data_IF_632692191530
#
_entry.id   IF_632692191530
#
_cell.length_a   1.000
_cell.length_b   1.000
_cell.length_c   1.000
_cell.angle_alpha   90.00
_cell.angle_beta   90.00
_cell.angle_gamma   90.00
#
_symmetry.space_group_name_H-M   'P 1'
#
loop_
_entity.id
_entity.type
_entity.pdbx_description
1 polymer ?
#
# COMPACT_ATOMS: atom_id res chain seq x y z
N UNK A 1 6.02 -42.02 45.50
CA UNK A 1 6.48 -41.81 44.13
C UNK A 1 5.00 -41.76 44.00
N UNK A 2 5.23 -40.06 43.62
CA UNK A 2 3.94 -39.63 42.75
C UNK A 2 4.10 -40.06 41.22
N UNK A 3 3.10 -40.66 40.82
CA UNK A 3 2.84 -40.99 39.38
C UNK A 3 2.80 -40.02 38.47
N UNK A 4 3.70 -39.68 37.54
CA UNK A 4 3.96 -38.97 36.42
C UNK A 4 3.19 -39.20 35.28
N UNK A 5 1.81 -38.82 35.33
CA UNK A 5 1.01 -38.92 34.44
C UNK A 5 1.23 -38.24 33.18
N UNK A 6 2.05 -38.60 32.25
CA UNK A 6 1.76 -38.13 30.87
C UNK A 6 0.42 -37.44 30.58
N UNK A 7 0.65 -36.21 30.75
CA UNK A 7 -0.11 -35.67 29.98
C UNK A 7 -0.21 -35.19 28.60
N UNK A 8 -0.90 -36.18 27.55
CA UNK A 8 -0.94 -36.36 26.07
C UNK A 8 -0.47 -34.73 25.44
N UNK A 9 0.23 -34.96 25.01
CA UNK A 9 0.77 -33.46 23.95
C UNK A 9 -0.58 -32.78 23.76
N UNK A 10 -0.41 -31.66 24.17
CA UNK A 10 -1.61 -30.65 23.22
C UNK A 10 -2.31 -31.06 21.74
N UNK A 11 -3.10 -31.06 21.47
CA UNK A 11 -3.79 -31.51 20.46
C UNK A 11 -3.33 -30.94 18.83
N UNK A 12 -2.92 -29.28 19.37
CA UNK A 12 -1.99 -29.09 17.74
C UNK A 12 -0.40 -29.29 17.99
N UNK A 13 -0.33 -30.19 18.60
CA UNK A 13 1.27 -30.75 18.17
C UNK A 13 1.13 -32.04 17.55
N UNK A 14 -0.11 -32.13 17.05
CA UNK A 14 -0.45 -33.10 16.24
C UNK A 14 -0.96 -32.88 14.81
N UNK A 15 -0.90 -31.83 15.04
CA UNK A 15 -1.48 -30.92 13.52
C UNK A 15 -0.83 -31.14 12.23
N UNK A 16 -1.60 -32.03 11.35
CA UNK A 16 -0.47 -31.85 9.65
C UNK A 16 0.23 -30.14 9.40
N UNK A 17 1.55 -30.74 9.08
CA UNK A 17 2.33 -29.90 8.55
C UNK A 17 1.89 -28.70 7.69
N UNK A 18 0.98 -29.08 6.82
CA UNK A 18 -0.42 -28.42 5.82
C UNK A 18 -0.78 -27.16 6.60
N UNK A 19 -1.86 -27.96 7.33
CA UNK A 19 -3.15 -27.54 8.75
C UNK A 19 -2.44 -26.20 9.36
N UNK A 20 -1.09 -26.59 10.06
CA UNK A 20 0.16 -25.87 10.56
C UNK A 20 0.56 -24.24 9.77
N UNK A 21 0.86 -24.96 8.40
CA UNK A 21 1.40 -23.60 7.73
C UNK A 21 0.19 -22.57 7.38
N UNK A 22 -0.98 -23.74 7.05
CA UNK A 22 -2.21 -22.41 7.07
C UNK A 22 -2.21 -21.32 7.48
N UNK A 23 -2.36 -21.97 8.97
CA UNK A 23 -2.46 -21.28 10.17
C UNK A 23 -2.01 -20.24 10.40
N UNK A 24 -0.46 -20.67 10.06
CA UNK A 24 0.91 -19.57 10.24
C UNK A 24 0.64 -18.33 9.32
N UNK A 25 0.47 -18.87 7.87
CA UNK A 25 0.02 -17.75 7.11
C UNK A 25 -0.65 -16.44 7.35
N UNK A 26 -1.38 -16.77 8.10
CA UNK A 26 -2.78 -15.91 8.80
C UNK A 26 -1.82 -14.83 9.62
N UNK A 27 -1.03 -14.52 10.37
CA UNK A 27 -0.31 -14.31 11.10
C UNK A 27 0.85 -13.12 10.15
N UNK A 28 1.09 -11.86 10.90
CA UNK A 28 2.01 -11.04 10.50
C UNK A 28 3.85 -11.95 10.68
N UNK A 29 4.73 -11.11 10.14
CA UNK A 29 5.99 -11.78 10.13
C UNK A 29 6.34 -11.60 11.37
N UNK A 30 5.97 -10.58 12.36
CA UNK A 30 6.42 -10.24 13.22
C UNK A 30 5.93 -11.40 14.75
N UNK A 31 4.35 -12.09 14.29
CA UNK A 31 4.32 -13.12 15.03
C UNK A 31 4.92 -14.38 15.00
N UNK A 32 4.96 -14.39 14.04
CA UNK A 32 5.56 -15.65 13.56
C UNK A 32 7.17 -15.67 13.95
N UNK A 33 7.74 -15.01 13.99
CA UNK A 33 8.84 -14.90 14.77
C UNK A 33 9.18 -14.51 15.54
N UNK A 34 8.85 -13.91 16.81
CA UNK A 34 8.43 -13.81 18.36
C UNK A 34 7.73 -14.73 18.93
N UNK A 35 6.98 -15.15 18.42
CA UNK A 35 6.10 -15.98 18.93
C UNK A 35 5.92 -17.15 18.30
N UNK A 36 5.19 -17.37 17.17
CA UNK A 36 5.06 -18.71 16.95
C UNK A 36 6.02 -20.14 16.62
N UNK A 37 7.14 -19.62 16.35
CA UNK A 37 8.29 -20.56 16.03
C UNK A 37 9.07 -20.60 17.50
N UNK A 38 8.34 -19.93 18.69
CA UNK A 38 8.51 -20.44 20.00
C UNK A 38 7.14 -21.36 20.77
N UNK A 39 6.84 -21.58 20.24
CA UNK A 39 5.52 -22.50 20.87
C UNK A 39 5.92 -23.71 20.95
N UNK A 40 6.14 -24.52 19.87
CA UNK A 40 6.44 -26.27 19.68
C UNK A 40 7.69 -26.29 18.74
N UNK A 41 8.31 -27.56 18.57
CA UNK A 41 9.20 -28.08 17.76
C UNK A 41 8.89 -28.04 16.26
N UNK A 42 7.46 -28.26 16.10
CA UNK A 42 6.82 -29.14 14.99
C UNK A 42 6.67 -27.42 14.52
N UNK A 43 6.20 -26.24 15.19
CA UNK A 43 5.58 -25.14 14.58
C UNK A 43 6.98 -24.56 14.45
N UNK A 44 8.14 -24.17 15.05
CA UNK A 44 9.31 -23.98 14.93
C UNK A 44 9.92 -24.57 13.26
N UNK A 45 9.50 -26.19 13.15
CA UNK A 45 9.92 -26.29 11.61
C UNK A 45 9.13 -25.86 10.77
N UNK A 46 7.83 -25.69 10.68
CA UNK A 46 6.86 -25.54 9.83
C UNK A 46 7.31 -23.30 9.39
N UNK A 47 7.85 -22.78 10.68
CA UNK A 47 8.20 -21.60 10.70
C UNK A 47 9.78 -21.54 9.68
N UNK A 48 10.41 -22.51 9.59
CA UNK A 48 11.90 -22.35 8.31
C UNK A 48 11.21 -22.71 7.27
N UNK A 49 9.89 -23.24 6.86
CA UNK A 49 9.82 -23.86 5.17
C UNK A 49 9.30 -22.20 4.68
N UNK A 50 10.38 -22.17 3.51
CA UNK A 50 10.05 -21.40 2.51
C UNK A 50 8.89 -20.55 1.80
N UNK A 51 8.24 -21.68 1.42
CA UNK A 51 6.68 -21.06 1.18
C UNK A 51 5.81 -20.45 2.08
N UNK A 52 6.50 -20.24 3.17
CA UNK A 52 5.32 -19.27 4.43
C UNK A 52 5.92 -18.07 4.41
N UNK A 53 7.07 -17.50 3.81
CA UNK A 53 7.55 -16.88 3.88
C UNK A 53 7.52 -15.58 2.05
N UNK A 54 7.07 -16.44 1.33
CA UNK A 54 6.55 -15.84 0.02
C UNK A 54 5.29 -14.68 0.13
N UNK A 55 4.62 -14.29 1.07
CA UNK A 55 4.19 -12.86 1.32
C UNK A 55 4.75 -12.55 2.92
N UNK A 56 5.27 -11.21 3.09
CA UNK A 56 6.25 -10.98 4.52
C UNK A 56 4.90 -9.44 4.37
N UNK A 57 4.27 -9.61 5.74
CA UNK A 57 3.85 -8.38 6.07
C UNK A 57 4.30 -7.60 7.53
N UNK A 58 4.99 -6.86 7.42
CA UNK A 58 5.62 -6.24 8.94
C UNK A 58 5.04 -4.79 9.21
N UNK A 59 3.51 -4.88 9.01
CA UNK A 59 3.13 -3.90 9.86
C UNK A 59 3.46 -3.30 10.74
N UNK A 60 3.37 -2.42 11.18
CA UNK A 60 3.34 -1.22 12.64
C UNK A 60 2.87 -0.62 12.93
N UNK A 61 2.14 -0.43 14.03
CA UNK A 61 1.52 0.32 14.81
C UNK A 61 1.85 1.59 14.76
N UNK A 62 3.71 1.89 14.51
CA UNK A 62 3.97 3.29 14.54
C UNK A 62 4.75 3.73 16.50
N UNK A 63 4.84 2.26 16.88
CA UNK A 63 4.85 3.13 18.42
C UNK A 63 6.41 2.92 18.52
N UNK A 64 6.98 3.57 18.45
CA UNK A 64 8.35 3.94 18.57
C UNK A 64 9.53 3.67 18.11
N UNK A 65 10.78 4.69 17.66
CA UNK A 65 12.04 4.72 16.51
C UNK A 65 12.96 3.68 17.27
N UNK A 66 12.73 2.88 18.40
CA UNK A 66 13.59 1.98 18.78
C UNK A 66 13.57 0.68 18.52
N UNK A 67 11.91 0.58 17.94
CA UNK A 67 11.30 -0.65 17.07
C UNK A 67 12.25 -0.51 15.86
N UNK A 68 12.61 0.31 15.20
CA UNK A 68 12.58 1.04 13.64
C UNK A 68 14.10 -0.53 13.86
N UNK A 69 15.10 -0.18 13.82
CA UNK A 69 16.32 -0.89 13.92
C UNK A 69 15.84 -2.55 14.64
N UNK A 70 15.17 -3.34 15.12
CA UNK A 70 14.37 -4.40 15.44
C UNK A 70 13.41 -4.85 14.12
N UNK A 71 12.75 -3.82 13.98
CA UNK A 71 11.85 -4.52 12.41
C UNK A 71 12.55 -4.81 11.71
N UNK A 72 13.66 -4.03 11.70
CA UNK A 72 14.74 -4.07 9.78
C UNK A 72 15.36 -5.45 10.16
N UNK A 73 15.88 -5.80 11.28
CA UNK A 73 16.23 -7.22 11.83
C UNK A 73 15.82 -8.30 11.48
N UNK A 74 14.39 -7.74 11.83
CA UNK A 74 13.24 -9.05 11.85
C UNK A 74 12.55 -9.44 10.05
N UNK A 75 12.30 -8.45 9.18
CA UNK A 75 12.42 -8.05 8.23
C UNK A 75 13.44 -8.27 7.32
N UNK A 76 14.97 -8.59 7.61
CA UNK A 76 15.65 -9.12 6.95
C UNK A 76 15.59 -11.01 7.30
N UNK A 77 15.55 -11.14 8.76
CA UNK A 77 15.58 -12.51 9.13
C UNK A 77 14.06 -13.06 7.98
N UNK A 78 13.03 -12.56 8.30
CA UNK A 78 12.13 -12.77 7.23
C UNK A 78 12.28 -12.95 5.96
N UNK A 79 13.24 -12.46 4.96
CA UNK A 79 13.24 -11.99 3.77
C UNK A 79 14.68 -13.19 3.40
N UNK A 80 14.98 -13.39 4.38
CA UNK A 80 16.17 -14.86 4.37
C UNK A 80 15.76 -16.07 4.15
N UNK A 81 14.43 -16.25 5.21
CA UNK A 81 13.48 -17.59 5.10
C UNK A 81 13.20 -17.77 3.78
N UNK A 82 12.96 -16.68 3.15
CA UNK A 82 12.03 -16.89 2.15
C UNK A 82 12.89 -17.61 0.86
N UNK A 83 14.10 -17.71 0.99
CA UNK A 83 15.13 -18.07 0.01
C UNK A 83 14.96 -17.81 -1.20
N UNK A 84 14.62 -16.71 -1.87
CA UNK A 84 14.52 -15.96 -2.71
C UNK A 84 12.96 -16.41 -3.55
N UNK A 85 11.77 -16.95 -2.84
CA UNK A 85 10.56 -17.06 -3.17
C UNK A 85 9.66 -15.83 -2.83
N UNK A 86 9.85 -14.66 -2.44
CA UNK A 86 9.37 -13.60 -1.70
C UNK A 86 8.46 -13.30 -3.22
N UNK A 87 7.21 -12.96 -3.02
CA UNK A 87 6.57 -12.40 -4.16
C UNK A 87 5.87 -11.42 -3.30
N UNK A 88 5.63 -10.98 -1.83
CA UNK A 88 4.77 -9.75 -1.53
C UNK A 88 6.08 -9.57 -0.15
N UNK A 89 5.83 -7.59 -0.30
CA UNK A 89 6.23 -7.54 1.19
C UNK A 89 5.33 -6.34 1.36
N UNK A 90 5.29 -6.04 2.89
CA UNK A 90 4.80 -4.58 3.29
C UNK A 90 5.40 -3.85 4.46
N UNK A 91 6.30 -2.78 4.07
CA UNK A 91 6.92 -2.44 5.53
C UNK A 91 6.64 -0.91 5.70
N UNK A 92 6.18 -0.68 7.10
CA UNK A 92 5.90 0.25 7.40
C UNK A 92 7.13 1.08 8.64
N UNK A 93 7.07 2.40 8.17
CA UNK A 93 7.49 3.35 8.74
C UNK A 93 9.20 3.08 9.35
N UNK A 94 9.66 1.58 9.22
CA UNK A 94 11.24 1.88 9.21
C UNK A 94 11.89 1.18 8.06
N UNK A 95 11.42 1.64 6.96
CA UNK A 95 11.93 1.02 5.85
C UNK A 95 13.05 2.03 5.53
N UNK A 96 14.40 1.42 5.14
CA UNK A 96 15.65 2.66 4.35
C UNK A 96 16.11 1.72 3.23
N UNK A 97 16.58 2.80 2.34
CA UNK A 97 17.68 2.14 1.09
C UNK A 97 18.32 0.82 1.56
N UNK A 98 18.61 0.61 2.29
CA UNK A 98 19.63 -0.66 2.22
C UNK A 98 18.66 -1.82 2.97
N UNK A 99 17.86 -1.60 3.51
CA UNK A 99 16.65 -2.49 3.50
C UNK A 99 16.25 -2.98 2.06
N UNK A 100 16.33 -1.75 1.57
CA UNK A 100 15.20 -2.13 -0.19
C UNK A 100 16.49 -3.07 -1.01
N UNK A 101 17.34 -2.33 -0.77
CA UNK A 101 18.77 -3.23 -1.67
C UNK A 101 18.77 -4.60 -1.26
N UNK A 102 19.10 -4.48 -0.33
CA UNK A 102 19.24 -6.07 0.10
C UNK A 102 17.96 -7.01 0.20
N UNK A 103 16.64 -6.52 0.13
CA UNK A 103 15.51 -7.07 -0.38
C UNK A 103 15.79 -7.68 -2.04
N UNK A 104 15.87 -6.48 -3.08
CA UNK A 104 16.68 -6.48 -4.22
C UNK A 104 17.83 -7.63 -4.71
N UNK A 105 18.39 -7.62 -3.97
CA UNK A 105 19.80 -8.64 -4.10
C UNK A 105 18.87 -10.32 -3.48
N UNK A 106 17.67 -10.79 -3.32
CA UNK A 106 17.78 -11.58 -2.58
C UNK A 106 16.53 -12.21 -3.10
N UNK A 107 15.59 -11.17 -3.69
CA UNK A 107 14.36 -11.28 -3.93
C UNK A 107 13.98 -11.02 -5.27
N UNK A 108 14.41 -11.45 -6.39
CA UNK A 108 13.87 -10.89 -7.67
C UNK A 108 12.57 -10.74 -8.45
N UNK A 109 12.26 -11.84 -7.74
CA UNK A 109 10.63 -12.12 -8.28
C UNK A 109 9.38 -11.74 -7.21
N UNK A 110 9.99 -10.35 -6.87
CA UNK A 110 9.11 -9.99 -6.23
C UNK A 110 7.83 -9.37 -6.84
N UNK A 111 6.30 -9.51 -6.82
CA UNK A 111 5.50 -9.35 -8.06
C UNK A 111 4.45 -7.63 -6.56
N UNK A 112 4.26 -7.50 -5.48
CA UNK A 112 4.07 -6.75 -4.82
C UNK A 112 4.97 -6.38 -3.70
N UNK A 113 5.09 -4.66 -3.94
CA UNK A 113 5.67 -4.14 -3.46
C UNK A 113 5.26 -2.63 -2.03
N UNK A 114 4.46 -2.86 -0.85
CA UNK A 114 4.21 -1.92 -0.37
C UNK A 114 5.02 -1.17 0.67
N UNK A 115 5.12 0.49 0.41
CA UNK A 115 5.84 0.78 1.25
C UNK A 115 5.25 2.14 1.84
N UNK A 116 5.18 2.22 3.57
CA UNK A 116 4.11 3.04 3.97
C UNK A 116 5.06 4.03 5.10
N UNK A 117 5.10 5.26 5.16
CA UNK A 117 5.78 6.26 6.20
C UNK A 117 7.15 5.97 6.48
N UNK A 118 7.73 5.53 5.11
CA UNK A 118 9.22 4.96 5.56
C UNK A 118 9.95 6.28 4.99
N UNK A 119 10.27 6.85 5.89
CA UNK A 119 11.17 8.04 6.20
C UNK A 119 12.87 7.76 5.47
N UNK A 120 13.29 6.99 6.45
CA UNK A 120 14.89 6.19 5.81
C UNK A 120 15.04 5.74 3.87
N UNK A 121 13.77 5.87 3.28
CA UNK A 121 13.87 6.01 1.80
C UNK A 121 13.96 7.23 1.21
N UNK A 122 14.60 6.83 0.43
CA UNK A 122 14.98 8.48 -0.61
C UNK A 122 14.15 8.00 -1.89
N UNK A 123 13.75 8.55 -2.98
CA UNK A 123 13.47 8.54 -4.22
C UNK A 123 14.79 7.77 -5.10
N UNK A 124 15.36 8.22 -5.22
CA UNK A 124 16.97 7.60 -5.34
C UNK A 124 17.07 6.20 -5.55
N UNK A 125 17.23 5.62 -4.12
CA UNK A 125 17.03 4.72 -3.49
C UNK A 125 15.63 3.88 -3.97
N UNK A 126 14.81 4.61 -4.40
CA UNK A 126 13.79 3.72 -5.11
C UNK A 126 13.96 3.43 -6.72
N UNK A 127 14.51 4.03 -7.69
CA UNK A 127 14.78 4.27 -8.88
C UNK A 127 15.93 3.33 -8.95
N UNK A 128 16.54 2.74 -7.62
CA UNK A 128 17.85 1.83 -7.81
C UNK A 128 17.42 0.36 -7.73
N UNK A 129 16.79 0.36 -6.94
CA UNK A 129 15.43 -1.11 -6.74
C UNK A 129 14.32 -1.50 -7.21
N UNK A 130 13.62 -0.25 -8.17
CA UNK A 130 12.23 -0.30 -8.96
C UNK A 130 12.93 -1.81 -10.54
N UNK A 131 13.98 -1.32 -10.96
CA UNK A 131 14.80 -1.69 -12.05
C UNK A 131 14.98 -3.77 -11.79
N UNK A 132 15.09 -3.72 -10.26
CA UNK A 132 15.48 -5.18 -9.76
C UNK A 132 14.38 -6.24 -9.70
N UNK A 133 13.44 -5.96 -9.56
CA UNK A 133 11.69 -6.20 -9.81
C UNK A 133 11.21 -6.81 -11.11
N UNK A 134 11.82 -6.97 -12.34
CA UNK A 134 11.05 -7.43 -13.45
C UNK A 134 10.09 -7.95 -13.62
N UNK A 135 9.22 -8.60 -12.27
CA UNK A 135 7.94 -9.24 -12.00
C UNK A 135 6.69 -8.02 -11.17
N UNK A 136 7.67 -6.72 -10.88
CA UNK A 136 6.81 -5.87 -10.14
C UNK A 136 5.39 -5.77 -10.88
N UNK A 137 4.26 -6.39 -10.33
CA UNK A 137 3.08 -6.17 -10.83
C UNK A 137 2.44 -4.68 -9.99
N UNK A 138 2.57 -4.77 -8.33
CA UNK A 138 1.76 -3.71 -7.61
C UNK A 138 3.10 -3.16 -6.70
N UNK A 139 2.46 -1.57 -7.18
CA UNK A 139 3.47 -0.56 -6.17
C UNK A 139 2.88 0.18 -5.75
N UNK A 140 3.41 0.00 -3.99
CA UNK A 140 2.39 1.26 -3.61
C UNK A 140 2.99 2.06 -2.74
N UNK A 141 3.44 3.16 -2.66
CA UNK A 141 3.75 4.37 -1.91
C UNK A 141 2.74 5.20 -0.99
N UNK A 142 2.99 5.26 0.03
CA UNK A 142 1.91 6.15 1.10
C UNK A 142 2.57 6.32 2.07
N UNK A 143 2.54 8.12 1.96
CA UNK A 143 3.29 9.08 2.54
C UNK A 143 4.22 9.64 2.70
N UNK A 144 5.25 9.24 1.76
CA UNK A 144 6.70 9.13 1.32
C UNK A 144 7.72 10.43 1.06
N UNK A 145 7.80 11.44 2.04
CA UNK A 145 8.07 12.36 2.27
C UNK A 145 9.17 13.21 1.35
N UNK A 146 10.43 12.05 1.04
CA UNK A 146 11.59 12.29 0.11
C UNK A 146 11.64 11.79 -1.37
N UNK A 147 10.01 11.73 -1.92
CA UNK A 147 9.91 11.38 -3.26
C UNK A 147 9.68 13.09 -3.77
N UNK A 148 10.58 13.43 -4.86
CA UNK A 148 10.83 14.32 -5.68
C UNK A 148 9.73 14.44 -7.12
N UNK A 149 9.00 15.12 -7.35
CA UNK A 149 8.24 14.89 -8.56
C UNK A 149 9.27 14.47 -9.97
N UNK A 150 10.72 14.57 -10.13
CA UNK A 150 11.81 14.20 -11.09
C UNK A 150 12.14 13.10 -10.48
N UNK A 151 12.07 12.50 -9.88
CA UNK A 151 12.25 10.88 -8.52
C UNK A 151 11.10 10.16 -9.06
N UNK A 152 9.84 10.61 -8.94
CA UNK A 152 8.65 10.01 -9.37
C UNK A 152 8.69 10.05 -10.66
N UNK A 153 9.23 10.83 -12.37
CA UNK A 153 9.09 10.21 -12.92
C UNK A 153 10.25 9.58 -13.45
N UNK A 154 11.76 9.27 -12.89
CA UNK A 154 12.49 7.90 -12.92
C UNK A 154 11.92 6.67 -12.61
N UNK A 155 11.08 6.81 -11.72
CA UNK A 155 9.99 5.41 -10.96
C UNK A 155 9.40 5.37 -11.79
N UNK A 156 8.22 6.03 -12.38
CA UNK A 156 7.19 5.57 -13.33
C UNK A 156 7.90 5.26 -14.61
N UNK A 157 8.64 5.39 -15.39
CA UNK A 157 9.31 5.12 -16.47
C UNK A 157 9.89 3.76 -16.69
N UNK A 158 9.91 3.24 -15.04
CA UNK A 158 10.50 1.43 -14.76
C UNK A 158 9.30 0.90 -14.73
N UNK A 159 7.74 1.06 -14.59
CA UNK A 159 6.40 0.61 -14.30
C UNK A 159 5.78 0.56 -15.33
N UNK A 160 6.15 -0.16 -16.49
CA UNK A 160 4.82 -0.01 -17.73
C UNK A 160 4.55 -1.52 -17.34
N UNK A 161 4.74 -2.29 -16.47
CA UNK A 161 3.81 -3.33 -16.34
C UNK A 161 2.59 -3.53 -15.16
N UNK A 162 3.53 -2.62 -14.49
CA UNK A 162 2.45 -2.29 -13.35
C UNK A 162 0.59 -2.16 -13.61
N UNK A 163 -0.02 -3.26 -12.79
CA UNK A 163 -1.45 -3.23 -12.59
C UNK A 163 -2.56 -2.44 -11.40
N UNK A 164 -1.33 -2.39 -10.70
CA UNK A 164 -1.86 -1.29 -9.66
C UNK A 164 -0.69 -0.60 -8.93
N UNK A 165 -0.89 0.67 -8.82
CA UNK A 165 -0.35 1.94 -7.81
C UNK A 165 -0.89 2.68 -7.16
N UNK A 166 -0.20 2.60 -6.19
CA UNK A 166 -0.80 4.09 -4.96
C UNK A 166 0.15 4.64 -4.73
N UNK A 167 -0.01 5.69 -4.93
CA UNK A 167 0.91 6.94 -4.66
C UNK A 167 -0.25 8.07 -3.60
N UNK A 168 -0.09 7.74 -2.67
CA UNK A 168 -0.73 8.43 -1.49
C UNK A 168 0.31 9.69 -0.82
N UNK A 169 -0.59 10.79 -0.89
CA UNK A 169 0.19 12.12 -0.64
C UNK A 169 -0.21 12.53 0.75
N UNK A 170 0.84 13.14 1.45
CA UNK A 170 0.46 13.92 2.66
C UNK A 170 -0.25 14.89 2.33
N UNK A 171 -1.40 14.67 3.08
CA UNK A 171 -2.97 16.15 3.08
C UNK A 171 -2.18 17.64 2.45
N UNK A 172 -2.43 17.84 1.38
CA UNK A 172 -2.38 19.20 1.09
C UNK A 172 -2.61 20.38 2.37
N UNK A 173 -1.58 20.99 2.20
CA UNK A 173 -2.38 22.74 3.27
C UNK A 173 -3.04 23.05 2.91
N UNK A 174 -4.23 23.03 3.16
CA UNK A 174 -5.24 23.96 3.18
C UNK A 174 -5.61 25.28 3.08
N UNK A 175 -4.25 25.79 3.58
CA UNK A 175 -3.98 27.19 4.04
C UNK A 175 -2.99 27.95 2.39
N UNK A 176 -2.32 26.79 1.77
CA UNK A 176 -1.77 27.29 0.39
C UNK A 176 -2.01 26.33 -0.47
N UNK A 177 -3.12 25.75 -1.01
CA UNK A 177 -3.63 24.61 -1.63
C UNK A 177 -2.66 24.70 -3.02
N UNK A 178 -1.43 24.47 -4.00
CA UNK A 178 -0.47 23.93 -4.59
C UNK A 178 -0.97 22.90 -5.55
N UNK A 179 -1.75 23.01 -6.84
CA UNK A 179 -2.01 22.32 -8.01
C UNK A 179 -0.54 21.69 -8.78
N UNK A 180 -0.16 20.19 -8.69
CA UNK A 180 0.57 19.73 -8.74
C UNK A 180 0.86 18.13 -9.77
N UNK A 181 -0.02 18.63 -11.49
CA UNK A 181 -0.33 17.60 -12.34
C UNK A 181 1.14 16.72 -12.39
N UNK A 182 2.15 17.11 -12.25
CA UNK A 182 3.02 16.31 -12.95
C UNK A 182 2.80 14.70 -12.62
N UNK A 183 2.67 14.51 -11.56
CA UNK A 183 2.39 12.99 -10.98
C UNK A 183 1.36 12.29 -11.61
N UNK A 184 0.48 13.26 -11.54
CA UNK A 184 -1.23 12.61 -12.65
C UNK A 184 -0.58 11.91 -14.30
N UNK A 185 0.22 13.38 -14.60
CA UNK A 185 1.06 13.84 -15.78
C UNK A 185 2.07 12.16 -16.72
N UNK A 186 2.91 11.88 -15.33
CA UNK A 186 4.13 10.83 -15.62
C UNK A 186 3.50 9.66 -15.12
N UNK A 187 1.99 9.45 -14.23
CA UNK A 187 0.93 8.07 -14.27
C UNK A 187 0.71 7.82 -15.77
N UNK A 188 -0.07 8.99 -16.20
CA UNK A 188 -0.63 8.77 -17.79
C UNK A 188 0.46 8.52 -18.97
N UNK A 189 1.50 8.96 -18.58
CA UNK A 189 2.33 8.57 -19.74
C UNK A 189 3.29 7.38 -19.85
N UNK A 190 3.16 7.08 -18.57
CA UNK A 190 4.40 5.98 -18.04
C UNK A 190 3.89 4.42 -17.33
N UNK A 191 2.55 4.69 -17.37
CA UNK A 191 1.60 3.47 -16.84
C UNK A 191 0.73 2.83 -17.34
N UNK A 192 0.48 2.81 -18.75
CA UNK A 192 -0.86 2.90 -19.74
C UNK A 192 -1.76 1.30 -19.15
N UNK A 193 -1.12 0.00 -18.63
CA UNK A 193 -1.68 -1.29 -18.57
C UNK A 193 -2.58 -0.90 -16.61
N UNK A 194 -2.60 -0.16 -16.45
CA UNK A 194 -3.21 0.24 -15.15
C UNK A 194 -4.07 -0.04 -14.86
N UNK A 195 -4.76 -1.26 -14.26
CA UNK A 195 -5.81 -1.63 -13.53
C UNK A 195 -6.26 -1.07 -12.40
N UNK A 196 -6.11 -0.33 -11.12
CA UNK A 196 -6.28 -0.07 -10.09
C UNK A 196 -5.18 1.36 -10.01
N UNK A 197 -5.91 2.42 -9.15
CA UNK A 197 -4.65 3.68 -9.36
C UNK A 197 -5.51 4.27 -7.92
N UNK A 198 -4.85 4.76 -6.86
CA UNK A 198 -4.90 5.40 -5.82
C UNK A 198 -3.86 6.59 -5.95
N UNK A 199 -4.49 7.33 -5.46
CA UNK A 199 -4.24 9.06 -5.31
C UNK A 199 -4.16 9.82 -4.37
N UNK A 200 -5.06 8.92 -3.25
CA UNK A 200 -5.34 9.39 -2.37
C UNK A 200 -4.89 10.68 -1.73
N UNK A 201 -5.20 11.99 -1.46
CA UNK A 201 -4.70 13.19 -0.88
C UNK A 201 -3.60 14.02 -1.64
N UNK A 202 -3.64 13.71 -2.93
CA UNK A 202 -2.95 14.36 -3.84
C UNK A 202 -3.46 15.82 -4.13
N UNK A 203 -2.42 16.47 -4.70
CA UNK A 203 -2.73 17.69 -5.39
C UNK A 203 -2.91 18.37 -6.97
N UNK A 204 -3.60 16.84 -7.20
CA UNK A 204 -3.95 17.25 -8.80
C UNK A 204 -5.07 18.09 -9.09
N UNK A 205 -5.58 18.12 -10.41
CA UNK A 205 -6.17 18.96 -10.94
C UNK A 205 -7.42 18.26 -11.68
N UNK A 206 -8.22 18.91 -12.40
CA UNK A 206 -8.95 18.05 -13.35
C UNK A 206 -8.15 18.11 -14.35
N UNK A 207 -6.95 18.98 -14.90
CA UNK A 207 -6.56 18.14 -16.02
C UNK A 207 -5.32 17.35 -15.70
N UNK A 208 -5.19 16.75 -15.04
CA UNK A 208 -4.26 15.84 -14.40
C UNK A 208 -5.13 14.36 -14.22
N UNK A 209 -6.32 14.51 -13.76
CA UNK A 209 -7.58 13.81 -13.60
C UNK A 209 -7.99 13.30 -15.61
N UNK A 210 -7.89 14.30 -16.32
CA UNK A 210 -8.59 13.98 -18.12
C UNK A 210 -7.06 13.44 -18.55
N UNK A 211 -5.54 13.77 -17.91
CA UNK A 211 -4.10 12.90 -18.46
C UNK A 211 -4.07 11.68 -17.76
N UNK A 212 -4.91 11.29 -16.62
CA UNK A 212 -4.90 9.97 -16.14
C UNK A 212 -6.11 8.99 -17.03
N UNK A 213 -7.32 9.62 -17.52
CA UNK A 213 -8.32 8.76 -18.24
C UNK A 213 -7.41 8.66 -19.35
N UNK A 214 -6.81 9.64 -20.19
CA UNK A 214 -6.46 9.54 -21.15
C UNK A 214 -5.34 8.31 -21.63
N UNK A 215 -4.37 8.49 -20.45
CA UNK A 215 -3.02 7.74 -20.68
C UNK A 215 -3.29 5.99 -19.70
N UNK A 216 -4.28 6.00 -19.16
CA UNK A 216 -4.66 4.79 -18.07
C UNK A 216 -5.71 4.21 -18.98
N UNK A 217 -6.07 3.63 -19.71
CA UNK A 217 -7.36 3.26 -20.42
C UNK A 217 -8.24 2.01 -19.89
N UNK A 218 -7.32 1.36 -19.39
CA UNK A 218 -7.69 -0.19 -18.73
C UNK A 218 -8.04 0.10 -17.64
N UNK A 219 -8.31 0.96 -16.73
CA UNK A 219 -8.24 1.46 -15.33
C UNK A 219 -9.94 1.21 -14.87
N UNK A 220 -9.79 0.06 -14.09
CA UNK A 220 -10.98 -0.22 -13.40
C UNK A 220 -11.29 0.25 -12.18
N UNK A 221 -10.33 0.44 -11.35
CA UNK A 221 -10.70 1.09 -9.52
C UNK A 221 -9.76 2.47 -9.75
N UNK A 222 -10.38 3.90 -9.37
CA UNK A 222 -9.43 4.91 -8.94
C UNK A 222 -9.77 5.49 -7.70
N UNK A 223 -9.38 5.46 -6.89
CA UNK A 223 -9.29 6.46 -5.58
C UNK A 223 -8.46 7.81 -5.49
N UNK A 224 -9.28 8.60 -5.44
CA UNK A 224 -9.08 10.28 -5.55
C UNK A 224 -9.47 10.89 -4.21
N UNK A 225 -9.93 10.34 -3.37
CA UNK A 225 -10.12 10.82 -2.01
C UNK A 225 -9.60 12.10 -1.09
N UNK A 226 -10.04 12.67 -0.91
CA UNK A 226 -8.88 14.00 -0.15
C UNK A 226 -7.85 14.44 -1.33
N UNK A 227 -8.35 14.16 -2.80
CA UNK A 227 -7.61 15.37 -3.64
C UNK A 227 -8.36 16.58 -3.80
N UNK A 228 -8.51 17.17 -3.04
CA UNK A 228 -9.24 18.73 -2.59
C UNK A 228 -9.47 19.39 -4.05
N UNK A 229 -8.89 19.36 -5.22
CA UNK A 229 -8.34 20.23 -5.61
C UNK A 229 -9.11 19.95 -7.57
N UNK A 230 -9.54 18.73 -7.68
CA UNK A 230 -10.66 17.97 -8.56
C UNK A 230 -12.22 18.72 -8.44
N UNK A 231 -12.34 19.67 -9.69
CA UNK A 231 -13.75 20.04 -9.58
C UNK A 231 -14.83 19.45 -10.47
N UNK A 232 -14.24 18.28 -11.32
CA UNK A 232 -14.96 17.35 -11.76
C UNK A 232 -16.06 18.08 -12.95
N UNK A 233 -15.07 19.62 -13.36
CA UNK A 233 -16.02 20.19 -14.42
C UNK A 233 -15.83 19.82 -15.57
N UNK A 234 -16.70 20.14 -16.87
CA UNK A 234 -17.12 19.92 -18.52
C UNK A 234 -17.28 18.35 -18.73
N UNK A 235 -17.95 17.62 -17.61
CA UNK A 235 -18.31 16.32 -17.95
C UNK A 235 -17.49 15.33 -17.52
N UNK A 236 -16.03 15.84 -16.68
CA UNK A 236 -15.25 14.85 -16.60
C UNK A 236 -16.12 13.80 -15.22
N UNK A 237 -16.92 14.12 -14.52
CA UNK A 237 -17.63 13.09 -13.74
C UNK A 237 -18.00 11.98 -13.94
N UNK A 238 -19.13 12.43 -15.44
CA UNK A 238 -19.38 11.53 -15.79
C UNK A 238 -18.62 10.81 -16.87
N UNK A 239 -17.49 11.08 -17.66
CA UNK A 239 -16.40 10.16 -18.41
C UNK A 239 -15.98 9.23 -17.05
N UNK A 240 -15.67 9.61 -15.94
CA UNK A 240 -15.24 8.71 -15.14
C UNK A 240 -15.98 7.37 -14.73
N UNK A 241 -17.54 7.50 -14.43
CA UNK A 241 -18.32 6.48 -14.38
C UNK A 241 -18.72 5.81 -15.88
N UNK A 242 -17.87 6.99 -16.93
CA UNK A 242 -18.70 5.26 -17.70
C UNK A 242 -17.22 4.76 -18.53
N UNK A 243 -15.66 5.46 -18.01
CA UNK A 243 -14.83 4.12 -18.02
C UNK A 243 -13.95 3.60 -17.26
N UNK A 244 -14.64 4.12 -15.95
CA UNK A 244 -14.30 3.45 -14.40
C UNK A 244 -15.21 2.64 -14.31
N UNK A 245 -14.82 1.82 -12.82
CA UNK A 245 -15.80 0.65 -12.63
C UNK A 245 -16.17 0.97 -11.30
N UNK A 246 -15.26 1.75 -10.51
CA UNK A 246 -15.02 1.68 -9.21
C UNK A 246 -14.39 3.05 -9.24
N UNK A 247 -15.04 4.12 -8.52
CA UNK A 247 -14.42 5.56 -8.01
C UNK A 247 -14.90 5.98 -7.31
N UNK A 248 -13.51 6.49 -6.31
CA UNK A 248 -13.70 7.12 -5.35
C UNK A 248 -13.46 8.95 -4.72
N UNK A 249 -14.55 9.33 -5.47
CA UNK A 249 -14.29 11.21 -5.54
C UNK A 249 -14.08 11.81 -4.15
N UNK A 250 -13.31 12.70 -4.38
CA UNK A 250 -12.70 13.41 -3.42
C UNK A 250 -13.28 13.91 -1.81
N UNK A 251 -14.57 13.40 -2.02
CA UNK A 251 -15.71 14.24 -0.48
C UNK A 251 -16.15 12.24 -0.23
N UNK A 252 -15.95 11.52 -0.63
CA UNK A 252 -16.46 10.15 -0.04
C UNK A 252 -16.01 9.74 1.25
N UNK A 253 -17.07 8.89 1.79
CA UNK A 253 -16.29 8.35 2.87
C UNK A 253 -14.58 7.76 2.85
N UNK A 254 -13.46 7.91 3.92
CA UNK A 254 -12.75 7.39 4.55
C UNK A 254 -12.68 6.21 5.65
N UNK A 255 -14.21 5.96 5.93
CA UNK A 255 -13.94 5.14 7.12
C UNK A 255 -13.41 3.89 7.10
N UNK A 256 -13.01 2.97 5.68
CA UNK A 256 -12.05 2.15 5.60
C UNK A 256 -10.86 2.44 4.72
N UNK A 257 -10.30 3.61 5.72
CA UNK A 257 -8.93 4.05 5.14
C UNK A 257 -8.32 3.93 6.49
N UNK A 258 -7.24 2.53 6.54
CA UNK A 258 -6.73 2.06 7.83
C UNK A 258 -5.90 3.32 8.23
N UNK A 259 -5.39 4.09 7.66
CA UNK A 259 -4.58 5.38 8.16
C UNK A 259 -5.50 6.94 8.64
N UNK A 260 -6.50 6.25 9.60
CA UNK A 260 -7.44 7.67 10.17
C UNK A 260 -6.84 8.31 10.52
N UNK A 261 -6.31 9.69 10.18
CA UNK A 261 -5.91 10.44 11.19
C UNK A 261 -6.70 11.02 12.39
N UNK A 262 -6.12 10.90 13.61
CA UNK A 262 -6.65 11.30 14.68
C UNK A 262 -7.04 12.59 15.41
N UNK A 263 -6.65 13.28 14.29
CA UNK A 263 -6.59 14.87 14.14
C UNK A 263 -7.76 15.01 13.52
N UNK A 264 -8.87 14.93 14.62
CA UNK A 264 -10.28 15.33 14.36
C UNK A 264 -9.77 16.85 13.93
N UNK A 265 -10.50 17.33 12.96
CA UNK A 265 -11.24 18.75 11.91
C UNK A 265 -12.84 18.22 11.50
N UNK A 266 -13.15 17.99 12.55
CA UNK A 266 -14.80 17.80 12.79
C UNK A 266 -15.75 19.02 12.00
N UNK A 267 -15.01 20.23 12.21
CA UNK A 267 -15.50 21.55 11.67
C UNK A 267 -15.51 21.66 10.48
N UNK A 268 -14.47 21.12 9.30
CA UNK A 268 -14.71 21.70 8.47
C UNK A 268 -15.75 20.91 7.64
N UNK A 269 -15.62 19.19 7.96
CA UNK A 269 -16.18 19.02 6.97
C UNK A 269 -17.93 19.05 6.95
N UNK A 270 -18.57 19.72 8.19
CA UNK A 270 -19.99 20.09 8.14
C UNK A 270 -20.39 21.38 6.75
N UNK A 271 -19.54 22.16 7.11
CA UNK A 271 -19.45 23.23 5.67
C UNK A 271 -19.72 23.37 4.17
N UNK A 272 -19.19 22.07 3.36
CA UNK A 272 -19.33 21.31 2.12
C UNK A 272 -20.46 20.45 2.49
N UNK A 273 -20.63 19.43 2.77
CA UNK A 273 -21.27 18.10 2.76
C UNK A 273 -23.02 18.84 2.67
N UNK A 274 -23.50 19.76 3.26
CA UNK A 274 -24.60 20.53 2.84
C UNK A 274 -24.46 21.03 1.83
N UNK A 275 -23.17 21.51 0.95
CA UNK A 275 -23.26 22.55 -0.50
C UNK A 275 -23.70 21.42 -1.28
N UNK A 276 -22.78 20.12 -1.30
CA UNK A 276 -22.84 19.32 -2.43
C UNK A 276 -23.86 18.08 -2.46
N UNK A 277 -24.03 17.90 -1.43
CA UNK A 277 -25.41 16.87 -1.37
C UNK A 277 -26.63 17.75 -2.12
N UNK A 278 -26.85 18.91 -1.79
CA UNK A 278 -27.95 19.76 -2.19
C UNK A 278 -27.58 19.97 -4.56
N UNK A 279 -26.76 19.64 -4.47
CA UNK A 279 -26.35 19.63 -6.29
C UNK A 279 -26.31 18.28 -6.81
N UNK A 280 -26.27 16.99 -5.93
CA UNK A 280 -26.22 15.43 -6.23
C UNK A 280 -27.83 15.37 -5.94
N UNK A 281 -29.08 15.86 -5.06
CA UNK A 281 -29.98 15.26 -4.89
C UNK A 281 -30.72 15.94 -6.23
N UNK A 282 -30.62 17.52 -6.55
CA UNK A 282 -31.45 18.21 -7.78
C UNK A 282 -31.15 17.56 -9.40
N UNK A 283 -29.84 16.67 -9.10
CA UNK A 283 -29.34 15.91 -10.26
C UNK A 283 -30.41 14.23 -10.32
N UNK A 284 -30.73 13.84 -9.25
CA UNK A 284 -32.19 13.04 -9.05
C UNK A 284 -33.15 13.00 -9.47
N UNK A 285 -33.52 14.34 -9.01
CA UNK A 285 -35.13 14.96 -8.58
C UNK A 285 -35.66 15.88 -10.42
N UNK A 286 -34.49 15.76 -11.09
CA UNK A 286 -34.85 16.30 -13.06
C UNK A 286 -34.69 14.94 -13.85
N UNK A 287 -34.98 14.10 -13.30
CA UNK A 287 -34.98 12.30 -13.72
C UNK A 287 -36.49 11.99 -13.67
N UNK A 288 -37.70 12.88 -12.78
CA UNK A 288 -38.34 11.85 -12.58
C UNK A 288 -39.71 12.82 -12.65
#
# INVERSE_FOLDING_TARGET
>A
MADSSSLAPPPWIELPTDVTANILQRLGAMEILESAEKVCLTWRAVCKIPAIWRVIDMENSGDLIETAKYCEFMCRRAVDRSLGELIQINIEFFGTNDLLLYISERSSQLKCLRLACCTGISGKGLTTVIPKFPELEELHLSYMPYITAREFEAISKCCSMLKSFTFNGRRSSMIDPKVDDRYALSIAKNMPNLHHLGLFGNDLSDEGLRAILDGCPSLESLDIRRCNMIGLKDGLSKRCVEQIKDVRYPFDSIADYMWEDEDSDEQLNQFWVHGLLAECSKLLDDNN
#
